data_IF_970164867748
#
_entry.id   IF_970164867748
#
_cell.length_a   1.000
_cell.length_b   1.000
_cell.length_c   1.000
_cell.angle_alpha   90.00
_cell.angle_beta   90.00
_cell.angle_gamma   90.00
#
_symmetry.space_group_name_H-M   'P 1'
#
loop_
_entity.id
_entity.type
_entity.pdbx_description
1 polymer ?
#
# COMPACT_ATOMS: atom_id res chain seq x y z
N UNK A 1 -26.43 -37.76 -4.27
CA UNK A 1 -27.20 -38.18 -5.60
C UNK A 1 -27.85 -37.10 -6.24
N UNK A 2 -26.60 -36.51 -7.20
CA UNK A 2 -26.99 -35.22 -8.11
C UNK A 2 -26.47 -35.32 -8.91
N UNK A 3 -25.64 -36.17 -10.10
CA UNK A 3 -25.03 -35.60 -11.34
C UNK A 3 -25.43 -36.21 -12.58
N UNK A 4 -25.87 -35.86 -13.34
CA UNK A 4 -26.35 -35.96 -14.54
C UNK A 4 -25.16 -36.71 -15.28
N UNK A 5 -25.88 -37.99 -15.73
CA UNK A 5 -24.50 -38.94 -16.69
C UNK A 5 -24.52 -38.81 -17.75
N UNK A 6 -25.06 -37.82 -18.91
CA UNK A 6 -25.06 -37.48 -20.04
C UNK A 6 -25.31 -35.63 -20.37
N UNK A 7 -25.21 -35.42 -20.79
CA UNK A 7 -24.52 -33.84 -21.33
C UNK A 7 -23.59 -32.74 -20.49
N UNK A 8 -22.22 -32.93 -20.89
CA UNK A 8 -21.47 -32.35 -20.41
C UNK A 8 -21.54 -30.72 -21.16
N UNK A 9 -22.18 -29.98 -20.84
CA UNK A 9 -22.29 -28.50 -21.43
C UNK A 9 -23.36 -27.59 -20.45
N UNK A 10 -22.72 -26.57 -20.53
CA UNK A 10 -22.91 -25.32 -18.99
C UNK A 10 -24.68 -25.07 -19.87
N UNK A 11 -25.65 -25.80 -18.94
CA UNK A 11 -27.03 -25.18 -19.24
C UNK A 11 -27.10 -24.02 -19.81
N UNK A 12 -28.22 -24.12 -21.26
CA UNK A 12 -28.57 -22.61 -21.85
C UNK A 12 -29.53 -22.24 -20.79
N UNK A 13 -30.08 -22.50 -19.33
CA UNK A 13 -30.57 -22.29 -18.49
C UNK A 13 -29.97 -22.10 -17.15
N UNK A 14 -28.41 -21.81 -17.36
CA UNK A 14 -27.45 -21.52 -15.93
C UNK A 14 -27.31 -19.61 -16.23
N UNK A 15 -27.79 -19.26 -15.16
CA UNK A 15 -27.76 -17.61 -14.79
C UNK A 15 -26.23 -17.61 -14.41
N UNK A 16 -25.09 -17.26 -14.98
CA UNK A 16 -23.98 -16.58 -14.63
C UNK A 16 -23.71 -15.30 -13.88
N UNK A 17 -23.48 -15.16 -13.09
CA UNK A 17 -22.92 -14.01 -12.16
C UNK A 17 -21.82 -13.20 -12.47
N UNK A 18 -21.89 -12.43 -13.42
CA UNK A 18 -19.94 -12.40 -13.77
C UNK A 18 -19.13 -11.33 -12.54
N UNK A 19 -20.39 -10.65 -12.13
CA UNK A 19 -19.44 -10.32 -10.64
C UNK A 19 -19.01 -10.58 -9.36
N UNK A 20 -17.96 -10.86 -8.75
CA UNK A 20 -18.09 -11.75 -7.71
C UNK A 20 -18.47 -10.68 -6.30
N UNK A 21 -19.75 -11.47 -6.17
CA UNK A 21 -19.89 -10.39 -5.00
C UNK A 21 -19.29 -10.16 -3.51
N UNK A 22 -18.19 -10.59 -3.19
CA UNK A 22 -16.54 -10.29 -2.32
C UNK A 22 -16.36 -8.71 -2.95
N UNK A 23 -16.67 -7.87 -3.85
CA UNK A 23 -16.33 -7.03 -4.01
C UNK A 23 -16.96 -5.79 -2.88
N UNK A 24 -18.39 -5.98 -2.21
CA UNK A 24 -18.83 -5.04 -1.86
C UNK A 24 -19.14 -5.24 -0.48
N UNK A 25 -18.30 -4.01 0.76
CA UNK A 25 -18.32 -4.56 1.79
C UNK A 25 -19.91 -4.00 2.30
N UNK A 26 -20.71 -4.71 2.94
CA UNK A 26 -21.31 -4.41 3.83
C UNK A 26 -21.24 -3.07 5.12
N UNK A 27 -21.82 -1.85 4.68
CA UNK A 27 -21.58 -1.35 6.01
C UNK A 27 -22.68 -0.73 6.41
N UNK A 28 -22.28 -0.87 8.08
CA UNK A 28 -22.76 -0.80 8.90
C UNK A 28 -23.01 0.37 9.40
N UNK A 29 -24.72 0.10 9.36
CA UNK A 29 -25.27 1.48 9.42
C UNK A 29 -25.37 2.27 10.70
N UNK A 30 -25.69 0.83 12.01
CA UNK A 30 -25.76 1.14 13.24
C UNK A 30 -24.73 1.98 13.66
N UNK A 31 -25.13 2.82 14.38
CA UNK A 31 -24.69 4.34 15.00
C UNK A 31 -24.18 3.67 16.46
N UNK A 32 -22.55 3.34 16.34
CA UNK A 32 -21.91 2.62 17.05
C UNK A 32 -22.70 3.83 19.30
N UNK A 33 -22.85 3.09 19.59
CA UNK A 33 -23.07 3.62 20.94
C UNK A 33 -21.92 4.36 21.59
N UNK A 34 -21.93 5.48 21.74
CA UNK A 34 -20.61 6.43 22.25
C UNK A 34 -20.50 5.72 23.25
N UNK A 35 -19.26 5.40 23.78
CA UNK A 35 -18.70 4.55 24.78
C UNK A 35 -18.99 5.31 25.83
N UNK A 36 -19.78 4.82 26.91
CA UNK A 36 -19.85 5.91 28.11
C UNK A 36 -18.71 5.91 28.75
N UNK A 37 -18.64 7.24 29.16
CA UNK A 37 -17.25 8.09 29.27
C UNK A 37 -16.93 7.28 30.85
N UNK A 38 -15.78 6.55 30.52
CA UNK A 38 -15.07 5.47 32.05
C UNK A 38 -14.01 6.55 32.76
N UNK A 39 -14.91 7.00 33.80
CA UNK A 39 -14.12 8.23 34.54
C UNK A 39 -12.83 6.89 34.78
N UNK A 40 -11.58 7.57 34.61
CA UNK A 40 -10.07 7.37 35.21
C UNK A 40 -10.34 6.84 36.31
N UNK A 41 -10.36 4.89 36.24
CA UNK A 41 -9.77 4.33 37.67
C UNK A 41 -8.35 4.51 37.79
N UNK A 42 -7.70 5.54 38.99
CA UNK A 42 -6.38 5.73 38.80
C UNK A 42 -5.77 4.59 39.46
N UNK A 43 -4.72 3.98 38.23
CA UNK A 43 -4.35 2.35 39.01
C UNK A 43 -3.50 3.44 39.86
N UNK A 44 -3.20 3.00 41.16
CA UNK A 44 -2.25 3.28 41.90
C UNK A 44 -1.15 2.39 41.38
N UNK A 45 0.04 3.14 41.85
CA UNK A 45 1.26 3.29 41.31
C UNK A 45 2.08 2.28 42.92
N UNK A 46 1.42 0.71 42.45
CA UNK A 46 1.92 0.13 43.42
C UNK A 46 3.94 -0.40 43.07
N UNK A 47 4.54 1.05 44.11
CA UNK A 47 6.16 0.82 44.19
C UNK A 47 6.28 -0.44 45.19
N UNK A 48 6.36 -1.44 43.96
CA UNK A 48 7.29 -2.64 44.72
C UNK A 48 8.72 -2.50 44.36
N UNK A 49 9.29 -1.98 45.53
CA UNK A 49 10.88 -1.72 45.94
C UNK A 49 11.28 -3.23 46.18
N UNK A 50 12.14 -3.63 45.40
CA UNK A 50 12.76 -4.99 46.00
C UNK A 50 13.77 -4.19 46.83
N UNK A 51 13.14 -4.54 48.49
CA UNK A 51 14.37 -4.97 49.37
C UNK A 51 15.12 -6.04 49.27
N UNK A 52 16.12 -6.08 49.40
CA UNK A 52 17.60 -6.94 49.73
C UNK A 52 16.81 -7.91 50.71
N UNK A 53 17.06 -9.30 50.46
CA UNK A 53 17.14 -10.24 51.41
C UNK A 53 18.46 -10.85 50.99
N UNK A 54 19.77 -10.63 51.84
CA UNK A 54 20.79 -11.63 51.87
C UNK A 54 20.68 -11.98 53.02
N UNK A 55 21.19 -13.41 52.58
CA UNK A 55 21.20 -14.48 53.29
C UNK A 55 20.16 -15.76 53.49
N UNK A 56 20.34 -16.98 53.04
CA UNK A 56 20.25 -18.14 53.30
C UNK A 56 19.39 -19.15 52.65
N UNK A 57 21.01 -19.93 52.41
CA UNK A 57 20.42 -21.27 52.23
C UNK A 57 19.42 -21.96 51.53
N UNK A 58 20.28 -22.71 50.31
CA UNK A 58 20.14 -23.20 49.45
C UNK A 58 19.77 -25.23 50.49
N UNK A 59 18.13 -25.47 49.98
CA UNK A 59 18.79 -27.21 50.22
C UNK A 59 18.23 -27.74 48.68
N UNK A 60 19.40 -27.93 48.29
CA UNK A 60 18.66 -29.64 47.53
C UNK A 60 18.03 -29.90 47.06
N UNK A 61 17.53 -29.99 45.88
CA UNK A 61 16.41 -31.11 45.11
C UNK A 61 16.90 -32.55 45.27
N UNK A 62 15.76 -33.23 46.14
CA UNK A 62 15.53 -34.25 46.31
C UNK A 62 14.87 -35.23 45.55
N UNK A 63 14.83 -35.72 44.06
CA UNK A 63 13.74 -36.35 43.95
C UNK A 63 12.95 -37.73 44.96
N UNK A 64 11.76 -37.09 44.52
CA UNK A 64 10.48 -38.51 44.93
C UNK A 64 9.64 -39.04 44.19
N UNK A 65 9.38 -39.83 44.18
CA UNK A 65 8.59 -40.55 43.32
C UNK A 65 6.92 -40.47 42.79
N UNK A 66 6.69 -40.58 41.61
CA UNK A 66 5.09 -41.11 41.24
C UNK A 66 4.55 -41.19 42.16
N UNK A 67 3.01 -40.64 41.93
CA UNK A 67 1.86 -40.27 42.47
C UNK A 67 1.01 -39.37 41.28
N UNK A 68 0.11 -40.40 40.91
CA UNK A 68 -0.65 -40.16 39.43
C UNK A 68 -1.56 -39.75 40.02
N UNK A 69 -2.03 -38.31 41.03
CA UNK A 69 -3.01 -37.93 41.66
C UNK A 69 -3.87 -36.95 40.12
N UNK A 70 -4.97 -37.43 39.80
CA UNK A 70 -6.03 -37.11 39.10
C UNK A 70 -6.07 -35.69 39.17
N UNK A 71 -5.87 -34.86 38.38
CA UNK A 71 -5.93 -33.40 38.84
C UNK A 71 -7.66 -33.00 38.27
N UNK A 72 -7.99 -32.56 39.47
CA UNK A 72 -9.96 -32.53 39.85
C UNK A 72 -10.10 -31.70 37.81
N UNK A 73 -11.55 -32.22 38.10
CA UNK A 73 -11.34 -31.84 36.38
C UNK A 73 -12.24 -30.10 36.42
N UNK A 74 -12.49 -29.94 37.30
CA UNK A 74 -12.07 -28.18 36.97
C UNK A 74 -10.99 -27.44 36.92
N UNK A 75 -9.70 -28.28 37.21
CA UNK A 75 -8.57 -27.39 37.09
C UNK A 75 -8.08 -28.21 35.56
N UNK A 76 -8.36 -29.36 34.90
CA UNK A 76 -7.81 -29.97 34.06
C UNK A 76 -8.76 -28.87 32.53
N UNK A 77 -9.87 -28.29 33.12
CA UNK A 77 -10.71 -27.56 32.40
C UNK A 77 -10.13 -26.07 32.34
N UNK A 78 -9.48 -25.36 33.33
CA UNK A 78 -8.64 -24.52 33.24
C UNK A 78 -7.62 -24.07 32.62
N UNK A 79 -6.97 -25.22 32.65
CA UNK A 79 -5.23 -25.39 31.72
C UNK A 79 -5.84 -25.41 30.49
N UNK A 80 -6.79 -26.59 29.92
CA UNK A 80 -7.06 -26.61 28.19
C UNK A 80 -7.59 -25.16 27.86
N UNK A 81 -8.25 -24.58 29.00
CA UNK A 81 -9.06 -22.81 28.51
C UNK A 81 -8.01 -21.81 28.08
N UNK A 82 -6.70 -22.09 29.02
CA UNK A 82 -5.47 -21.02 28.81
C UNK A 82 -4.59 -21.69 28.01
N UNK A 83 -4.68 -22.56 27.68
CA UNK A 83 -3.98 -23.39 26.07
C UNK A 83 -4.58 -23.17 24.99
N UNK A 84 -6.26 -22.91 24.68
CA UNK A 84 -7.30 -22.32 24.02
C UNK A 84 -6.75 -21.01 23.78
N UNK A 85 -6.73 -20.62 25.01
CA UNK A 85 -7.04 -18.98 24.63
C UNK A 85 -5.41 -18.73 24.07
N UNK A 86 -3.95 -19.28 24.10
CA UNK A 86 -2.86 -18.90 23.68
C UNK A 86 -2.92 -20.03 22.63
N UNK A 87 -3.40 -21.01 22.34
CA UNK A 87 -3.31 -21.04 20.93
C UNK A 87 -3.97 -19.96 19.17
N UNK A 88 -5.31 -19.49 20.32
CA UNK A 88 -5.73 -18.36 19.47
C UNK A 88 -4.88 -17.35 19.25
N UNK A 89 -4.66 -16.83 20.21
CA UNK A 89 -3.54 -15.68 20.60
C UNK A 89 -2.05 -15.90 19.06
N UNK A 90 -1.64 -17.25 19.10
CA UNK A 90 -0.95 -17.37 18.33
C UNK A 90 -1.31 -18.13 17.19
N UNK A 91 -2.40 -18.27 16.56
CA UNK A 91 -2.74 -18.77 15.54
C UNK A 91 -3.25 -17.39 15.22
N UNK A 92 -3.81 -16.45 15.66
CA UNK A 92 -4.16 -14.50 14.72
C UNK A 92 -2.98 -14.44 14.29
N UNK A 93 -1.75 -14.81 14.16
CA UNK A 93 -0.21 -14.52 13.99
C UNK A 93 -0.11 -15.24 12.44
N UNK A 94 -0.67 -16.44 11.92
CA UNK A 94 -0.79 -16.76 10.79
C UNK A 94 -2.22 -16.89 10.10
N UNK A 95 -2.73 -15.75 10.01
CA UNK A 95 -3.65 -14.85 8.81
C UNK A 95 -2.71 -15.32 7.47
N UNK A 96 -3.49 -16.41 6.51
CA UNK A 96 -2.23 -16.24 5.69
C UNK A 96 -2.70 -15.10 5.04
N UNK A 97 -1.31 -14.73 4.60
CA UNK A 97 -0.89 -13.27 3.95
C UNK A 97 -2.19 -13.20 2.84
N UNK A 98 -2.96 -13.29 3.26
CA UNK A 98 -4.09 -12.68 1.66
C UNK A 98 -3.11 -12.44 0.76
N UNK A 99 -2.72 -13.03 -0.27
CA UNK A 99 -1.91 -12.39 -1.63
C UNK A 99 -3.52 -12.28 -1.56
N UNK A 100 -3.38 -10.17 -1.57
CA UNK A 100 -3.90 -9.40 -2.34
C UNK A 100 -3.60 -10.18 -3.51
N UNK A 101 -5.02 -10.30 -4.31
CA UNK A 101 -5.25 -11.36 -5.27
C UNK A 101 -4.55 -9.62 -6.22
N UNK A 102 -3.73 -9.85 -7.19
CA UNK A 102 -3.03 -8.84 -7.71
C UNK A 102 -3.93 -8.05 -8.03
N UNK A 103 -4.74 -6.51 -7.57
CA UNK A 103 -5.83 -6.07 -8.45
C UNK A 103 -5.64 -5.63 -9.46
N UNK A 104 -6.82 -6.84 -10.31
CA UNK A 104 -6.50 -6.81 -11.82
C UNK A 104 -6.53 -5.13 -12.16
N UNK A 105 -5.52 -4.51 -12.57
CA UNK A 105 -5.54 -3.02 -12.82
C UNK A 105 -5.97 -2.84 -14.16
N UNK A 106 -6.96 -1.75 -14.30
CA UNK A 106 -7.60 -1.58 -15.85
C UNK A 106 -6.73 -0.74 -16.47
N UNK A 107 -6.63 -1.09 -17.82
CA UNK A 107 -5.74 -0.29 -18.57
C UNK A 107 -6.25 1.28 -18.93
N UNK A 108 -4.67 2.00 -19.03
CA UNK A 108 -5.19 3.45 -18.78
C UNK A 108 -5.77 3.95 -20.09
N UNK A 109 -5.95 3.07 -21.07
CA UNK A 109 -6.28 3.00 -22.58
C UNK A 109 -7.27 2.01 -23.22
N UNK A 110 -7.97 2.62 -23.48
CA UNK A 110 -8.71 1.47 -24.66
C UNK A 110 -7.95 0.83 -25.76
N UNK A 111 -7.10 -0.09 -25.66
CA UNK A 111 -6.94 -1.08 -26.49
C UNK A 111 -7.41 -1.16 -27.65
N UNK A 112 -7.34 -0.39 -29.62
CA UNK A 112 -8.23 -0.90 -30.35
C UNK A 112 -7.62 -2.18 -31.48
N UNK A 113 -8.37 -2.52 -31.96
CA UNK A 113 -7.92 -3.57 -32.87
C UNK A 113 -7.14 -3.36 -34.03
N UNK A 114 -7.05 -1.91 -34.43
CA UNK A 114 -6.05 -1.56 -35.57
C UNK A 114 -4.96 -1.45 -35.39
N UNK A 115 -4.27 -1.46 -33.98
CA UNK A 115 -3.11 -1.30 -33.21
C UNK A 115 -2.18 -2.27 -33.61
N UNK A 116 -1.14 -1.87 -34.70
CA UNK A 116 -0.05 -2.63 -34.98
C UNK A 116 0.76 -2.28 -33.32
N UNK A 117 1.33 -3.73 -33.26
CA UNK A 117 2.54 -3.82 -31.68
C UNK A 117 3.53 -3.79 -32.28
N UNK A 118 4.03 -2.79 -32.70
CA UNK A 118 5.95 -2.32 -32.88
C UNK A 118 6.80 -3.20 -32.02
N UNK A 119 7.10 -2.71 -31.03
CA UNK A 119 7.61 -3.50 -30.12
C UNK A 119 7.22 -3.75 -28.17
N UNK A 120 7.86 -4.86 -27.48
CA UNK A 120 7.51 -4.84 -26.44
C UNK A 120 8.82 -5.64 -25.67
N UNK A 121 8.79 -3.97 -24.70
CA UNK A 121 9.78 -4.36 -23.48
C UNK A 121 9.92 -4.34 -22.34
N UNK A 122 10.66 -5.57 -21.49
CA UNK A 122 9.60 -5.45 -20.47
C UNK A 122 10.74 -4.86 -18.98
N UNK A 123 10.46 -4.98 -17.97
CA UNK A 123 11.35 -4.17 -16.73
C UNK A 123 12.66 -4.84 -16.98
N UNK A 124 13.15 -6.04 -16.79
CA UNK A 124 14.49 -6.93 -16.74
C UNK A 124 15.56 -6.44 -17.82
N UNK A 125 14.94 -6.12 -19.19
CA UNK A 125 15.57 -5.65 -20.32
C UNK A 125 16.00 -3.87 -19.81
N UNK A 126 15.27 -3.04 -19.53
CA UNK A 126 15.19 -1.65 -19.50
C UNK A 126 15.98 -1.43 -18.14
N UNK A 127 15.86 -2.31 -16.78
CA UNK A 127 17.09 -2.00 -15.82
C UNK A 127 18.38 -2.40 -16.04
N UNK A 128 18.58 -2.80 -17.13
CA UNK A 128 20.31 -3.15 -17.78
C UNK A 128 20.66 -1.92 -18.54
N UNK A 129 19.80 -1.75 -19.07
CA UNK A 129 20.33 -0.10 -19.98
C UNK A 129 21.37 1.07 -19.03
N UNK A 130 21.83 1.28 -19.53
CA UNK A 130 23.05 2.44 -19.28
C UNK A 130 23.16 3.13 -20.44
N UNK A 131 22.98 4.94 -19.55
CA UNK A 131 23.89 5.90 -21.02
C UNK A 131 24.71 6.43 -20.33
N UNK A 132 26.08 6.27 -20.13
CA UNK A 132 27.27 7.45 -19.27
C UNK A 132 27.44 8.18 -20.52
N UNK A 133 27.99 9.45 -20.01
CA UNK A 133 28.30 10.97 -20.52
C UNK A 133 27.28 11.58 -21.32
N UNK A 134 26.51 12.24 -20.11
CA UNK A 134 25.51 13.32 -20.37
C UNK A 134 26.14 14.10 -20.14
N UNK A 135 25.84 15.30 -20.86
CA UNK A 135 26.22 16.58 -20.87
C UNK A 135 25.75 17.46 -20.40
N UNK A 136 26.57 18.66 -20.20
CA UNK A 136 25.44 19.47 -19.44
C UNK A 136 24.32 20.22 -19.72
N UNK A 137 23.20 20.47 -19.64
CA UNK A 137 22.09 21.19 -20.33
C UNK A 137 22.61 22.74 -20.92
N UNK A 138 22.30 23.20 -21.82
CA UNK A 138 22.06 24.11 -22.19
C UNK A 138 20.72 25.02 -22.02
N UNK A 139 20.73 26.38 -21.15
CA UNK A 139 19.74 27.00 -21.01
C UNK A 139 19.26 27.80 -21.83
N UNK A 140 17.91 27.86 -22.48
CA UNK A 140 17.54 28.20 -23.96
C UNK A 140 16.79 29.65 -23.73
N UNK A 141 15.99 29.55 -22.38
CA UNK A 141 14.63 31.04 -21.79
C UNK A 141 14.34 30.11 -20.52
N UNK A 142 14.31 31.25 -19.79
CA UNK A 142 13.49 31.04 -18.15
C UNK A 142 12.33 31.98 -18.35
N UNK A 143 11.21 31.27 -17.87
CA UNK A 143 9.54 31.75 -18.23
C UNK A 143 8.93 31.68 -16.84
N UNK A 144 7.79 32.81 -16.21
CA UNK A 144 7.45 32.72 -15.43
C UNK A 144 7.84 33.58 -14.36
N UNK A 145 7.35 33.78 -12.86
CA UNK A 145 7.44 33.75 -11.83
C UNK A 145 7.30 33.04 -10.00
N UNK A 146 8.50 33.52 -9.12
CA UNK A 146 8.46 32.56 -8.00
C UNK A 146 8.14 33.00 -6.81
N UNK A 147 7.36 32.72 -5.92
CA UNK A 147 7.16 33.37 -4.95
C UNK A 147 8.41 33.09 -3.81
N UNK A 148 8.50 34.15 -2.88
CA UNK A 148 9.50 33.68 -1.95
C UNK A 148 9.20 32.31 -1.07
N UNK A 149 9.61 31.41 -0.70
CA UNK A 149 9.47 30.15 0.81
C UNK A 149 9.78 30.99 1.64
N UNK A 150 8.19 30.99 2.62
CA UNK A 150 8.18 31.08 4.03
C UNK A 150 9.25 29.88 4.64
N UNK A 151 10.23 30.67 5.29
CA UNK A 151 11.02 29.76 5.81
C UNK A 151 10.37 29.10 7.56
N UNK A 152 9.25 29.95 8.14
CA UNK A 152 8.86 29.38 9.42
C UNK A 152 8.11 27.81 9.30
N UNK A 153 7.81 27.55 8.14
CA UNK A 153 7.22 25.83 7.76
C UNK A 153 8.36 25.25 7.67
N UNK A 154 9.55 25.24 8.30
CA UNK A 154 10.81 24.46 8.32
C UNK A 154 10.86 24.21 9.83
N UNK A 155 10.08 24.47 10.80
CA UNK A 155 9.84 24.51 12.15
C UNK A 155 8.40 23.74 12.46
N UNK A 156 7.84 23.41 11.19
CA UNK A 156 6.59 23.14 11.78
C UNK A 156 6.92 21.63 12.39
N UNK A 157 6.02 20.89 13.33
CA UNK A 157 6.54 19.55 14.14
C UNK A 157 5.01 19.09 14.41
N UNK A 158 5.03 17.68 14.90
CA UNK A 158 3.90 17.44 15.29
C UNK A 158 3.11 17.26 16.29
N UNK A 159 3.95 18.66 17.23
CA UNK A 159 3.41 19.43 18.04
C UNK A 159 2.99 20.91 18.29
N UNK A 160 3.64 21.27 17.34
CA UNK A 160 2.93 22.68 16.69
C UNK A 160 2.43 22.32 15.08
N UNK A 161 1.29 21.90 15.00
CA UNK A 161 1.10 21.34 13.73
C UNK A 161 0.44 22.94 13.04
N UNK A 162 0.07 22.89 11.45
CA UNK A 162 -0.08 23.92 11.22
C UNK A 162 -1.40 23.19 10.05
N UNK A 163 -2.84 23.62 10.31
CA UNK A 163 -3.88 23.32 9.75
C UNK A 163 -3.53 23.74 8.07
N UNK A 164 -3.72 22.27 7.19
CA UNK A 164 -3.31 23.18 5.91
C UNK A 164 -4.62 23.79 4.86
N UNK A 165 -4.54 24.83 4.47
CA UNK A 165 -5.34 26.08 3.81
C UNK A 165 -5.63 25.26 2.57
N UNK A 166 -7.21 25.92 2.06
CA UNK A 166 -6.97 25.57 0.75
C UNK A 166 -7.12 26.41 -0.46
N UNK A 167 -6.24 27.07 -1.03
CA UNK A 167 -5.35 28.15 -1.57
C UNK A 167 -6.52 27.39 -3.42
N UNK A 168 -6.50 28.31 -4.01
CA UNK A 168 -7.42 28.70 -5.09
C UNK A 168 -6.56 29.26 -6.02
N UNK A 169 -5.36 28.32 -6.47
CA UNK A 169 -4.25 28.25 -7.72
C UNK A 169 -4.83 28.00 -9.01
N UNK A 170 -4.46 28.71 -9.86
CA UNK A 170 -4.61 28.18 -11.34
C UNK A 170 -3.44 27.15 -11.73
N UNK A 171 -3.62 26.22 -11.75
CA UNK A 171 -2.52 25.22 -12.25
C UNK A 171 -2.36 24.69 -13.64
N UNK A 172 -1.60 25.14 -14.36
CA UNK A 172 -1.23 24.85 -15.48
C UNK A 172 -1.10 23.23 -15.87
N UNK A 173 -1.46 22.69 -16.66
CA UNK A 173 -1.43 21.57 -16.88
C UNK A 173 -0.99 21.36 -18.51
N UNK A 174 -0.12 21.97 -19.27
CA UNK A 174 -0.24 22.01 -20.58
C UNK A 174 0.76 20.77 -21.45
N UNK A 175 0.32 20.16 -22.11
CA UNK A 175 1.37 19.27 -23.00
C UNK A 175 2.02 20.17 -23.99
N UNK A 176 3.01 19.12 -24.45
CA UNK A 176 4.10 19.45 -25.06
C UNK A 176 3.52 19.85 -26.68
N UNK A 177 2.68 19.43 -27.25
CA UNK A 177 2.14 20.12 -28.46
C UNK A 177 1.11 21.46 -28.26
N UNK A 178 0.68 21.80 -27.01
CA UNK A 178 0.12 22.99 -26.68
C UNK A 178 0.84 23.98 -26.17
N UNK A 179 1.83 23.75 -25.84
CA UNK A 179 3.11 24.81 -25.43
C UNK A 179 3.46 25.83 -26.42
N UNK A 180 3.05 27.20 -26.48
CA UNK A 180 3.68 27.85 -27.57
C UNK A 180 4.54 28.43 -27.47
N UNK A 181 6.16 28.19 -26.28
CA UNK A 181 6.93 28.03 -26.16
C UNK A 181 8.23 26.56 -27.37
N UNK A 182 7.48 25.76 -26.53
CA UNK A 182 7.95 24.51 -27.21
C UNK A 182 7.84 25.08 -28.47
N UNK A 183 6.48 25.09 -29.07
CA UNK A 183 6.46 25.07 -31.11
C UNK A 183 7.24 26.23 -31.72
N UNK A 184 7.65 27.28 -30.74
CA UNK A 184 8.45 28.03 -31.37
C UNK A 184 9.72 27.63 -31.50
N UNK A 185 10.39 26.71 -30.81
CA UNK A 185 11.71 26.00 -30.53
C UNK A 185 11.86 24.85 -31.59
N UNK A 186 10.58 24.56 -31.71
CA UNK A 186 10.75 23.23 -32.74
C UNK A 186 10.55 23.55 -34.22
N UNK A 187 10.61 24.95 -34.41
CA UNK A 187 11.35 25.57 -35.84
C UNK A 187 12.61 25.94 -36.27
N UNK A 188 13.56 25.76 -35.25
CA UNK A 188 14.88 26.34 -34.89
C UNK A 188 15.49 25.18 -34.53
N UNK A 189 15.24 24.54 -33.75
CA UNK A 189 16.26 23.49 -32.97
C UNK A 189 16.18 23.07 -32.27
N UNK A 190 16.46 21.57 -32.24
CA UNK A 190 16.07 20.02 -31.36
C UNK A 190 14.97 19.45 -32.47
N UNK A 191 15.30 17.89 -32.03
CA UNK A 191 14.68 16.72 -32.94
C UNK A 191 13.44 16.37 -32.01
N UNK A 192 13.71 16.13 -30.48
CA UNK A 192 13.08 15.14 -29.43
C UNK A 192 12.33 16.26 -28.24
N UNK A 193 11.04 16.67 -28.24
CA UNK A 193 10.18 17.63 -27.35
C UNK A 193 9.60 16.26 -26.04
N UNK A 194 9.56 17.42 -25.26
CA UNK A 194 8.76 16.65 -23.71
C UNK A 194 8.94 17.72 -22.62
N UNK A 195 8.45 17.36 -21.90
CA UNK A 195 7.87 18.16 -20.35
C UNK A 195 8.62 17.46 -19.64
N UNK A 196 8.97 18.08 -18.25
CA UNK A 196 9.39 17.21 -16.79
C UNK A 196 9.10 15.80 -16.61
N UNK A 197 7.31 16.28 -16.87
CA UNK A 197 6.40 14.79 -16.46
C UNK A 197 6.22 14.06 -17.31
N UNK A 198 6.82 14.11 -18.47
CA UNK A 198 6.65 12.84 -19.42
C UNK A 198 8.01 12.00 -19.18
N UNK A 199 9.22 13.26 -19.24
CA UNK A 199 10.54 12.55 -19.28
C UNK A 199 10.53 11.87 -17.52
N UNK A 200 10.38 12.66 -16.43
CA UNK A 200 10.25 11.76 -15.46
C UNK A 200 9.70 10.41 -15.40
N UNK A 201 8.55 10.14 -15.95
CA UNK A 201 7.78 8.86 -16.15
C UNK A 201 8.56 7.52 -17.38
N UNK A 202 9.42 8.42 -18.08
CA UNK A 202 10.19 7.64 -18.86
C UNK A 202 11.17 7.30 -17.89
N UNK A 203 11.51 7.85 -17.25
CA UNK A 203 13.41 7.74 -16.49
C UNK A 203 12.49 6.70 -15.44
N UNK A 204 11.74 6.82 -14.89
CA UNK A 204 11.11 5.88 -13.63
C UNK A 204 10.52 4.78 -14.00
N UNK A 205 10.30 4.48 -14.97
CA UNK A 205 8.96 3.70 -15.88
C UNK A 205 9.21 1.92 -14.98
N UNK A 206 10.49 1.31 -14.41
CA UNK A 206 10.38 0.43 -14.13
C UNK A 206 10.14 0.36 -12.51
N UNK A 207 9.63 1.39 -12.33
CA UNK A 207 9.06 1.54 -10.38
C UNK A 207 7.31 1.74 -10.83
N UNK A 208 7.16 1.73 -12.31
CA UNK A 208 5.13 1.58 -12.29
C UNK A 208 4.61 0.36 -12.04
N UNK A 209 3.25 0.10 -10.95
CA UNK A 209 2.55 -0.60 -11.29
C UNK A 209 1.39 -0.40 -12.03
N UNK A 210 0.74 0.98 -11.29
CA UNK A 210 0.14 1.61 -11.93
C UNK A 210 0.06 1.63 -13.68
N UNK A 211 -0.64 1.54 -14.77
CA UNK A 211 -1.02 1.49 -16.05
C UNK A 211 -1.14 3.09 -16.07
N UNK A 212 -0.26 3.50 -17.61
CA UNK A 212 0.14 4.85 -17.72
C UNK A 212 0.40 4.96 -19.04
N UNK A 213 -0.38 5.92 -20.20
CA UNK A 213 0.07 5.53 -21.84
C UNK A 213 0.80 7.34 -21.47
N UNK A 214 1.45 7.11 -23.23
CA UNK A 214 2.30 8.37 -23.38
C UNK A 214 1.83 8.30 -24.86
N UNK A 215 1.65 9.24 -25.45
CA UNK A 215 1.39 9.61 -27.26
C UNK A 215 2.70 10.39 -27.87
N UNK A 216 3.17 9.41 -28.51
CA UNK A 216 4.13 10.23 -29.43
C UNK A 216 4.16 10.55 -30.49
N UNK A 217 3.87 12.01 -31.12
CA UNK A 217 3.98 11.98 -32.18
C UNK A 217 5.46 12.77 -33.10
N UNK A 218 5.27 11.54 -34.00
CA UNK A 218 6.78 11.44 -35.26
C UNK A 218 6.03 12.67 -35.92
N UNK A 219 6.71 13.57 -36.17
CA UNK A 219 6.67 14.43 -37.47
C UNK A 219 7.64 14.84 -38.64
N UNK A 220 8.37 14.33 -39.78
CA UNK A 220 9.69 14.19 -40.07
C UNK A 220 9.74 12.46 -40.53
#
# INVERSE_FOLDING_TARGET
RYRSQYGVGVGMYQYIHEDDENTFQLVDSTRLPKPAYQKRTRFQQNHFRPQQMQNGRFPTMQKAFVGTQKKSKTMKNLEMDQMRKRQKQYGNRAAPRQHQQAKQLEPSVRVREDWQVIDEITFSALAKLNLPNIGEPEELSVWGSLEYYDKRYDRISTKSEKKLVMVNRLIHKITTTKDPVIRQICKTRGNVFATDAIISTLMCCTRSVYPWDIVVDKLG
#
